data_IF_943171166650
#
_entry.id   IF_943171166650
#
_cell.length_a   1.000
_cell.length_b   1.000
_cell.length_c   1.000
_cell.angle_alpha   90.00
_cell.angle_beta   90.00
_cell.angle_gamma   90.00
#
_symmetry.space_group_name_H-M   'P 1'
#
loop_
_entity.id
_entity.type
_entity.pdbx_description
1 polymer ?
#
# COMPACT_ATOMS: atom_id res chain seq x y z
N UNK A 1 34.25 -0.48 -20.04
CA UNK A 1 33.00 -0.69 -19.10
C UNK A 1 32.50 0.42 -18.96
N UNK A 2 30.64 0.55 -19.22
CA UNK A 2 29.89 1.10 -20.04
C UNK A 2 29.61 2.06 -19.29
N UNK A 3 30.39 3.12 -18.56
CA UNK A 3 29.85 4.61 -17.56
C UNK A 3 28.31 4.84 -17.44
N UNK A 4 27.34 3.74 -17.85
CA UNK A 4 26.27 4.22 -17.65
C UNK A 4 25.06 4.58 -16.56
N UNK A 5 25.60 3.85 -14.88
CA UNK A 5 25.19 4.12 -13.84
C UNK A 5 24.91 5.10 -13.29
N UNK A 6 25.64 6.44 -13.60
CA UNK A 6 24.79 7.60 -13.15
C UNK A 6 23.57 8.22 -13.72
N UNK A 7 23.32 7.90 -15.03
CA UNK A 7 21.98 7.94 -15.96
C UNK A 7 21.04 6.94 -16.18
N UNK A 8 21.11 6.07 -15.11
CA UNK A 8 20.25 4.87 -14.88
C UNK A 8 19.38 4.89 -13.65
N UNK A 9 18.11 4.32 -13.88
CA UNK A 9 17.09 4.53 -13.07
C UNK A 9 16.82 3.18 -12.16
N UNK A 10 17.50 2.69 -11.01
CA UNK A 10 17.14 1.71 -10.31
C UNK A 10 16.15 1.00 -9.78
N UNK A 11 15.24 0.57 -9.67
CA UNK A 11 14.18 0.19 -8.99
C UNK A 11 13.84 -1.06 -7.82
N UNK A 12 13.97 -1.40 -6.67
CA UNK A 12 13.94 -2.05 -6.00
C UNK A 12 12.27 -2.02 -5.16
N UNK A 13 11.39 -3.15 -5.36
CA UNK A 13 10.18 -2.90 -4.35
C UNK A 13 9.84 -4.39 -4.89
N UNK A 14 8.19 -4.73 -4.16
CA UNK A 14 7.66 -6.22 -4.33
C UNK A 14 6.42 -5.88 -4.65
N UNK A 15 5.67 -6.88 -5.42
CA UNK A 15 4.51 -6.97 -5.73
C UNK A 15 2.91 -6.78 -4.11
N UNK A 16 3.62 -7.60 -3.23
CA UNK A 16 2.97 -7.21 -2.30
C UNK A 16 3.79 -7.49 -0.39
N UNK A 17 2.99 -7.81 0.19
CA UNK A 17 4.00 -7.92 1.30
C UNK A 17 4.38 -9.56 1.78
N UNK A 18 5.24 -9.95 2.60
CA UNK A 18 5.47 -10.96 2.20
C UNK A 18 4.67 -11.74 3.11
N UNK A 19 5.19 -13.24 2.97
CA UNK A 19 4.72 -14.53 2.69
C UNK A 19 5.52 -15.74 3.44
N UNK A 20 5.31 -16.31 4.92
CA UNK A 20 6.41 -17.12 4.99
C UNK A 20 5.74 -18.65 4.80
N UNK A 21 4.56 -18.48 5.20
CA UNK A 21 3.85 -20.13 4.87
C UNK A 21 2.57 -20.14 3.72
N UNK A 22 3.25 -20.34 2.28
CA UNK A 22 2.58 -20.25 1.25
C UNK A 22 2.21 -21.62 0.47
N UNK A 23 2.17 -22.58 1.37
CA UNK A 23 1.68 -24.34 1.01
C UNK A 23 2.94 -24.47 0.80
N UNK A 24 4.29 -24.27 0.29
CA UNK A 24 5.39 -25.25 -0.23
C UNK A 24 6.12 -25.40 0.90
N UNK A 25 6.91 -26.71 1.10
CA UNK A 25 7.71 -27.39 2.12
C UNK A 25 9.59 -26.94 1.36
N UNK A 26 9.32 -25.70 1.69
CA UNK A 26 10.91 -24.79 1.54
C UNK A 26 11.61 -24.39 2.74
N UNK A 27 11.15 -24.90 4.53
CA UNK A 27 11.58 -24.38 5.57
C UNK A 27 11.85 -23.33 5.63
N UNK A 28 10.57 -22.24 5.38
CA UNK A 28 10.89 -20.85 5.20
C UNK A 28 10.50 -20.50 6.75
N UNK A 29 10.03 -20.99 7.25
CA UNK A 29 9.23 -20.58 8.61
C UNK A 29 9.91 -20.76 9.75
N UNK A 30 10.64 -22.09 9.30
CA UNK A 30 12.29 -22.79 10.48
C UNK A 30 13.12 -21.75 10.35
N UNK A 31 13.93 -21.77 9.16
CA UNK A 31 14.85 -20.65 8.53
C UNK A 31 14.28 -18.80 9.06
N UNK A 32 13.50 -18.30 8.53
CA UNK A 32 13.39 -17.35 9.31
C UNK A 32 13.39 -16.48 10.38
N UNK A 33 13.55 -17.78 11.24
CA UNK A 33 13.62 -17.69 12.84
C UNK A 33 12.53 -16.58 13.76
N UNK A 34 13.38 -15.70 14.46
CA UNK A 34 12.59 -14.50 15.49
C UNK A 34 12.54 -13.29 14.21
N UNK A 35 12.95 -13.74 13.16
CA UNK A 35 12.99 -12.12 12.27
C UNK A 35 11.88 -11.70 11.70
N UNK A 36 11.39 -10.41 11.95
CA UNK A 36 10.59 -10.38 11.32
C UNK A 36 9.98 -9.28 10.40
N UNK A 37 9.76 -10.27 9.45
CA UNK A 37 9.85 -10.02 7.85
C UNK A 37 9.15 -8.46 7.46
N UNK A 38 7.85 -8.37 8.20
CA UNK A 38 6.66 -7.49 8.06
C UNK A 38 7.25 -5.75 8.56
N UNK A 39 8.26 -6.84 9.70
CA UNK A 39 8.80 -5.38 10.90
C UNK A 39 7.81 -4.86 11.70
N UNK A 40 7.32 -4.19 12.11
CA UNK A 40 6.63 -3.41 12.96
C UNK A 40 4.91 -3.53 12.50
N UNK A 41 5.07 -3.99 10.88
CA UNK A 41 3.38 -3.95 10.17
C UNK A 41 2.97 -5.85 10.61
N UNK A 42 1.70 -4.89 10.60
CA UNK A 42 0.57 -6.63 11.09
C UNK A 42 -0.01 -7.24 9.41
N UNK A 43 0.31 -8.90 9.35
CA UNK A 43 -0.25 -9.14 8.35
C UNK A 43 1.03 -9.24 7.31
N UNK A 44 0.71 -9.72 6.34
CA UNK A 44 1.52 -10.09 5.25
C UNK A 44 0.81 -10.23 3.75
N UNK A 45 1.24 -10.97 2.93
CA UNK A 45 0.19 -11.44 1.46
C UNK A 45 -1.19 -11.62 1.29
N UNK A 46 -1.84 -11.06 1.18
CA UNK A 46 -3.46 -11.17 0.74
C UNK A 46 -3.90 -10.34 2.02
N UNK A 47 -3.18 -9.85 3.42
CA UNK A 47 -3.80 -9.35 4.45
C UNK A 47 -4.22 -7.77 3.86
N UNK A 48 -5.50 -7.05 4.94
CA UNK A 48 -6.01 -5.76 4.38
C UNK A 48 -4.92 -4.97 5.27
N UNK A 49 -4.25 -5.26 6.39
CA UNK A 49 -3.65 -4.79 7.03
C UNK A 49 -2.10 -4.48 6.30
N UNK A 50 -1.39 -2.93 6.22
CA UNK A 50 0.14 -2.55 6.08
C UNK A 50 0.71 -3.26 5.43
N UNK A 51 0.97 -4.60 6.30
CA UNK A 51 1.81 -5.49 6.24
C UNK A 51 1.44 -6.54 4.80
N UNK A 52 0.60 -6.61 4.45
CA UNK A 52 0.18 -7.07 3.02
C UNK A 52 0.54 -6.02 2.04
N UNK A 53 0.10 -5.03 1.80
CA UNK A 53 0.50 -3.96 1.12
C UNK A 53 1.60 -2.58 0.90
N UNK A 54 1.96 -2.50 1.93
CA UNK A 54 3.18 -1.94 2.59
C UNK A 54 4.37 -2.13 2.10
N UNK A 55 4.80 -2.48 1.19
CA UNK A 55 6.12 -3.15 0.63
C UNK A 55 7.33 -2.03 0.60
N UNK A 56 8.68 -2.46 0.62
CA UNK A 56 9.55 -2.07 0.52
C UNK A 56 9.55 -1.54 -0.90
N UNK A 57 10.24 0.24 -1.35
CA UNK A 57 10.29 0.59 -2.34
C UNK A 57 11.42 1.77 -2.32
N UNK A 58 12.69 1.23 -2.91
CA UNK A 58 13.69 2.05 -3.31
C UNK A 58 14.24 2.37 -4.60
N UNK A 59 14.37 3.40 -4.94
CA UNK A 59 14.94 4.53 -6.14
C UNK A 59 16.56 4.68 -6.01
N UNK A 60 17.11 4.21 -7.35
CA UNK A 60 18.50 4.52 -7.34
C UNK A 60 18.17 5.75 -8.34
N UNK A 61 19.08 6.69 -8.57
CA UNK A 61 18.96 7.60 -9.69
C UNK A 61 20.55 9.00 -9.18
N UNK A 62 21.45 8.01 -9.11
CA UNK A 62 23.00 9.23 -8.88
C UNK A 62 23.15 10.36 -9.61
N UNK A 63 22.58 10.85 -10.62
CA UNK A 63 22.57 11.82 -11.65
C UNK A 63 21.65 12.84 -10.77
N UNK A 64 20.81 12.34 -10.46
CA UNK A 64 19.11 13.07 -10.01
C UNK A 64 18.82 13.08 -8.69
N UNK A 65 18.90 12.09 -8.20
CA UNK A 65 18.06 11.21 -6.72
C UNK A 65 19.63 11.43 -5.43
N UNK A 66 19.42 12.00 -4.41
CA UNK A 66 20.34 12.36 -3.56
C UNK A 66 19.70 11.25 -1.89
N UNK A 67 21.04 10.54 -2.10
CA UNK A 67 20.63 9.19 -0.84
C UNK A 67 19.57 9.76 0.33
N UNK A 68 18.26 9.81 0.33
CA UNK A 68 17.34 10.15 1.31
C UNK A 68 16.15 8.87 2.09
N UNK A 69 15.67 9.23 3.06
CA UNK A 69 14.79 8.38 3.21
C UNK A 69 13.79 9.17 3.54
N UNK A 70 12.61 8.87 3.13
CA UNK A 70 11.26 9.85 2.99
C UNK A 70 9.94 9.15 3.10
N UNK A 71 9.07 9.52 4.23
CA UNK A 71 7.26 8.76 4.45
C UNK A 71 6.77 9.85 3.52
N UNK A 72 6.64 10.03 2.31
CA UNK A 72 5.74 9.96 1.24
C UNK A 72 4.87 8.96 0.93
N UNK A 73 3.57 9.41 0.96
CA UNK A 73 1.97 7.72 0.58
C UNK A 73 2.73 8.11 -0.78
N UNK A 74 3.36 7.52 -1.52
CA UNK A 74 3.55 7.05 -3.02
C UNK A 74 3.06 5.61 -3.62
N UNK A 75 2.45 4.99 -4.40
CA UNK A 75 1.92 3.87 -5.03
C UNK A 75 2.54 3.37 -6.45
N UNK A 76 3.33 2.25 -6.33
CA UNK A 76 3.80 1.31 -7.86
C UNK A 76 2.72 2.16 -8.96
N UNK A 77 1.60 2.30 -9.15
CA UNK A 77 0.70 2.97 -10.16
C UNK A 77 1.08 3.88 -10.61
N UNK A 78 1.68 4.58 -9.37
CA UNK A 78 2.49 6.19 -10.30
C UNK A 78 3.44 6.01 -11.00
N UNK A 79 4.36 5.17 -11.11
CA UNK A 79 4.96 5.24 -11.60
C UNK A 79 4.89 5.18 -13.28
N UNK A 80 3.67 4.91 -13.55
CA UNK A 80 3.52 5.24 -15.05
C UNK A 80 3.10 6.77 -15.74
N UNK A 81 2.05 7.72 -14.51
CA UNK A 81 1.76 8.64 -14.72
C UNK A 81 3.26 9.67 -14.36
N UNK A 82 4.21 9.36 -13.37
CA UNK A 82 5.42 10.20 -13.01
C UNK A 82 6.35 9.68 -14.45
N UNK A 83 6.74 8.69 -15.02
CA UNK A 83 7.25 8.36 -15.83
C UNK A 83 6.82 8.69 -17.61
N UNK A 84 5.38 9.13 -17.49
CA UNK A 84 5.36 9.63 -18.41
C UNK A 84 5.44 11.21 -18.33
N UNK A 85 5.12 11.69 -17.50
CA UNK A 85 5.31 12.94 -17.15
C UNK A 85 6.93 13.42 -17.49
N UNK A 86 8.06 12.74 -17.02
CA UNK A 86 9.49 12.46 -16.97
C UNK A 86 10.16 12.79 -18.19
N UNK A 87 9.06 11.60 -19.49
CA UNK A 87 9.51 11.80 -20.65
C UNK A 87 8.89 12.66 -21.38
N UNK A 88 8.11 13.89 -21.05
CA UNK A 88 7.32 14.81 -21.71
C UNK A 88 5.78 13.99 -22.39
N UNK A 89 5.88 12.29 -22.02
CA UNK A 89 4.88 12.07 -23.05
C UNK A 89 2.91 12.18 -21.89
N UNK A 90 2.23 11.90 -23.27
CA UNK A 90 1.15 11.57 -22.34
C UNK A 90 0.35 10.46 -21.65
N UNK A 91 -0.55 10.32 -20.88
CA UNK A 91 -1.03 8.80 -20.48
C UNK A 91 -2.24 8.89 -20.38
N UNK A 92 -3.23 8.29 -20.60
CA UNK A 92 -4.28 7.79 -20.77
C UNK A 92 -5.24 8.29 -19.95
N UNK A 93 -6.09 9.24 -19.75
CA UNK A 93 -6.82 10.30 -18.84
C UNK A 93 -7.84 9.36 -17.87
N UNK A 94 -8.23 8.14 -17.83
CA UNK A 94 -8.62 6.99 -17.12
C UNK A 94 -8.23 5.84 -16.87
N UNK A 95 -6.92 6.07 -15.65
CA UNK A 95 -6.12 5.34 -14.98
C UNK A 95 -6.09 6.19 -13.69
N UNK A 96 -5.65 5.41 -12.83
CA UNK A 96 -5.87 5.43 -11.54
C UNK A 96 -4.45 5.84 -10.91
N UNK A 97 -3.28 5.92 -11.92
CA UNK A 97 -1.67 6.50 -11.59
C UNK A 97 -1.95 7.63 -11.45
N UNK A 98 -1.34 8.79 -10.35
CA UNK A 98 -1.01 10.15 -10.08
C UNK A 98 0.29 10.15 -10.68
N UNK A 99 0.66 11.63 -11.00
CA UNK A 99 1.64 11.90 -11.26
C UNK A 99 2.47 12.19 -9.75
N UNK A 100 3.28 11.67 -9.16
CA UNK A 100 3.66 11.49 -8.07
C UNK A 100 5.65 11.70 -8.26
N UNK A 101 6.05 12.17 -9.19
CA UNK A 101 7.62 12.32 -9.56
C UNK A 101 8.12 12.80 -8.95
N UNK A 102 7.99 13.94 -8.30
CA UNK A 102 8.66 14.72 -7.73
C UNK A 102 9.22 14.55 -6.37
N UNK A 103 7.87 13.20 -5.67
CA UNK A 103 7.95 12.56 -4.39
C UNK A 103 8.98 11.25 -4.85
N UNK A 104 9.26 10.63 -6.10
CA UNK A 104 9.70 9.95 -6.18
C UNK A 104 11.26 10.12 -6.19
N UNK A 105 11.71 11.02 -6.71
CA UNK A 105 12.64 11.95 -6.89
C UNK A 105 13.69 12.53 -5.92
N UNK A 106 12.49 12.32 -4.81
CA UNK A 106 12.65 13.01 -3.35
C UNK A 106 12.69 14.80 -2.64
N UNK A 107 12.41 15.16 -4.27
CA UNK A 107 12.07 16.81 -3.99
C UNK A 107 10.89 17.13 -3.87
N UNK A 108 9.76 16.35 -3.27
CA UNK A 108 8.31 16.96 -2.74
C UNK A 108 8.16 16.31 -1.47
N UNK A 109 7.49 16.53 -0.50
CA UNK A 109 6.89 16.05 0.70
C UNK A 109 5.29 16.00 0.09
N UNK A 110 4.66 15.95 -0.92
CA UNK A 110 3.54 15.46 -1.35
C UNK A 110 3.47 14.63 -1.76
N UNK A 111 2.94 13.32 -1.81
CA UNK A 111 2.10 12.51 -2.68
C UNK A 111 1.16 12.30 -2.49
N UNK A 112 0.64 11.20 -2.80
CA UNK A 112 -0.99 10.83 -2.73
C UNK A 112 -1.26 11.08 -1.80
N UNK A 113 -2.86 11.19 -1.21
CA UNK A 113 -4.01 11.81 -0.70
C UNK A 113 -4.78 10.54 0.02
N UNK A 114 -4.95 9.88 -1.44
CA UNK A 114 -5.62 8.70 -0.41
C UNK A 114 -5.51 7.84 -1.10
N UNK A 115 -5.78 6.45 -1.29
CA UNK A 115 -5.77 5.08 -2.20
C UNK A 115 -7.06 3.86 -1.42
N UNK A 116 -7.31 3.49 -2.19
CA UNK A 116 -8.17 1.87 -2.27
C UNK A 116 -7.32 1.07 -2.70
N UNK A 117 -7.29 0.18 -1.57
CA UNK A 117 -6.16 -1.37 -1.69
C UNK A 117 -7.04 -2.63 -1.51
N UNK A 118 -7.35 -2.93 -2.78
CA UNK A 118 -7.70 -4.46 -2.99
C UNK A 118 -7.32 -5.51 -2.73
N UNK A 119 -7.66 -6.45 -1.76
CA UNK A 119 -6.54 -7.28 -1.34
C UNK A 119 -7.83 -8.91 -1.74
N UNK A 120 -7.37 -10.34 -1.29
CA UNK A 120 -7.66 -11.09 -1.65
C UNK A 120 -9.45 -11.33 -1.88
N UNK A 121 -9.92 -10.85 -0.52
CA UNK A 121 -11.71 -10.72 -0.35
C UNK A 121 -12.10 -9.48 0.08
N UNK A 122 -10.99 -8.61 0.20
CA UNK A 122 -11.92 -7.14 0.66
C UNK A 122 -10.85 -6.24 0.44
N UNK A 123 -11.18 -5.11 0.74
CA UNK A 123 -10.70 -4.19 0.67
C UNK A 123 -9.76 -3.20 1.62
N UNK A 124 -9.07 -2.26 1.52
CA UNK A 124 -8.61 -1.26 2.61
C UNK A 124 -8.70 0.47 2.00
N UNK A 125 -8.95 1.23 2.89
CA UNK A 125 -8.92 2.40 2.33
C UNK A 125 -8.30 3.39 3.10
N UNK A 126 -7.08 4.08 2.48
CA UNK A 126 -6.21 4.70 3.24
C UNK A 126 -6.50 6.03 2.99
N UNK A 127 -6.11 7.17 3.77
CA UNK A 127 -5.97 8.35 3.88
C UNK A 127 -5.34 9.38 5.05
N UNK A 128 -4.47 9.76 4.40
CA UNK A 128 -3.00 10.17 4.91
C UNK A 128 -2.73 9.19 6.18
N UNK A 129 -2.69 9.42 7.65
CA UNK A 129 -2.50 8.38 8.86
C UNK A 129 -3.56 7.57 8.62
N UNK A 130 -4.84 7.87 8.46
CA UNK A 130 -6.07 6.76 8.61
C UNK A 130 -6.01 5.05 7.69
N UNK A 131 -6.40 4.27 8.31
CA UNK A 131 -6.68 3.56 7.52
C UNK A 131 -7.80 2.67 7.64
N UNK A 132 -8.61 2.69 6.94
CA UNK A 132 -9.92 1.58 7.26
C UNK A 132 -10.49 0.46 6.51
N UNK A 133 -10.93 -0.57 6.82
CA UNK A 133 -10.84 -2.14 6.65
C UNK A 133 -12.36 -1.73 7.07
N UNK A 134 -13.34 -2.29 5.47
CA UNK A 134 -14.81 -2.59 5.83
C UNK A 134 -15.14 -3.78 6.03
N UNK A 135 -16.40 -4.01 6.75
CA UNK A 135 -17.01 -5.53 7.20
C UNK A 135 -16.35 -6.33 5.96
N UNK A 136 -16.56 -7.47 6.33
CA UNK A 136 -16.25 -8.50 5.10
C UNK A 136 -17.41 -9.92 5.49
N UNK A 137 -18.00 -10.19 5.15
CA UNK A 137 -19.12 -11.42 5.71
C UNK A 137 -18.57 -12.47 5.20
N UNK A 138 -17.67 -13.58 5.73
CA UNK A 138 -17.54 -15.03 5.04
C UNK A 138 -17.36 -16.09 6.33
N UNK A 139 -17.97 -17.21 6.28
CA UNK A 139 -18.59 -17.94 7.52
C UNK A 139 -17.37 -18.85 6.83
N UNK A 140 -16.31 -18.70 6.39
CA UNK A 140 -15.38 -19.59 6.26
C UNK A 140 -13.82 -19.44 7.01
N UNK A 141 -13.72 -18.56 7.71
CA UNK A 141 -12.38 -17.84 8.17
C UNK A 141 -12.45 -17.06 9.33
N UNK A 142 -12.75 -17.90 10.28
CA UNK A 142 -12.20 -17.19 11.71
C UNK A 142 -11.07 -17.29 12.21
N UNK A 143 -10.61 -18.06 12.41
CA UNK A 143 -8.97 -18.15 12.41
C UNK A 143 -8.07 -17.50 12.00
N UNK A 144 -8.30 -17.40 9.92
CA UNK A 144 -7.28 -16.44 9.24
C UNK A 144 -7.91 -15.07 9.06
N UNK A 145 -9.01 -15.06 9.65
CA UNK A 145 -9.90 -13.52 9.25
C UNK A 145 -9.08 -12.68 10.32
N UNK A 146 -8.41 -12.78 11.27
CA UNK A 146 -7.80 -11.60 12.51
C UNK A 146 -6.20 -11.52 11.69
N UNK A 147 -5.62 -12.60 11.08
CA UNK A 147 -4.45 -12.49 10.03
C UNK A 147 -4.76 -11.27 8.52
N UNK A 148 -5.93 -11.48 8.02
CA UNK A 148 -6.09 -10.95 6.93
C UNK A 148 -6.70 -9.75 6.94
N UNK A 149 -7.36 -9.21 8.40
CA UNK A 149 -8.15 -8.26 8.48
C UNK A 149 -9.51 -8.11 8.34
N UNK A 150 -10.22 -9.38 8.10
CA UNK A 150 -11.49 -9.45 7.87
C UNK A 150 -12.36 -9.90 9.05
N UNK A 151 -13.40 -9.65 8.81
CA UNK A 151 -14.28 -9.56 10.38
C UNK A 151 -15.73 -8.85 9.56
N UNK A 152 -17.06 -8.89 10.94
CA UNK A 152 -18.20 -8.11 10.69
C UNK A 152 -18.48 -6.67 11.65
N UNK A 153 -17.09 -6.23 11.58
CA UNK A 153 -16.99 -4.76 11.92
C UNK A 153 -16.05 -3.93 11.35
N UNK A 154 -16.17 -2.88 10.57
CA UNK A 154 -15.46 -2.11 10.36
C UNK A 154 -13.91 -1.88 11.10
N UNK A 155 -12.39 -1.50 10.64
CA UNK A 155 -12.00 -0.98 11.67
C UNK A 155 -11.12 -0.38 10.80
N UNK A 156 -10.77 0.70 12.42
CA UNK A 156 -10.20 1.98 11.68
C UNK A 156 -9.08 2.31 12.82
N UNK A 157 -8.16 2.43 11.99
CA UNK A 157 -6.21 2.93 12.58
C UNK A 157 -5.99 4.02 11.78
N UNK A 158 -5.03 4.91 13.17
CA UNK A 158 -4.32 5.75 12.89
C UNK A 158 -2.80 5.37 12.79
N UNK A 159 -2.39 5.28 11.65
CA UNK A 159 -0.99 4.66 11.41
C UNK A 159 -0.02 5.36 12.09
N UNK A 160 0.01 6.83 12.29
CA UNK A 160 0.95 7.92 12.68
C UNK A 160 1.52 6.90 14.28
N UNK A 161 -0.13 6.74 15.05
CA UNK A 161 0.27 6.28 16.47
C UNK A 161 0.56 4.82 16.76
N UNK A 162 -0.10 4.04 15.71
CA UNK A 162 -0.33 2.68 15.57
C UNK A 162 -0.33 1.97 14.07
N UNK A 163 1.35 2.03 13.75
CA UNK A 163 1.64 1.17 12.67
C UNK A 163 1.60 -0.01 12.52
N UNK A 164 1.28 -1.09 13.35
CA UNK A 164 1.07 -2.31 13.41
C UNK A 164 -0.45 -2.56 13.41
N UNK A 165 -1.21 -1.42 14.02
CA UNK A 165 -2.85 -1.52 13.62
C UNK A 165 -3.63 -2.32 14.28
N UNK A 166 -2.81 -1.95 15.65
CA UNK A 166 -3.22 -3.26 17.07
C UNK A 166 -4.46 -2.54 17.31
N UNK A 167 -4.81 -1.26 17.48
CA UNK A 167 -5.81 -0.72 18.34
C UNK A 167 -7.56 -0.46 17.28
N UNK A 168 -8.17 -1.17 17.06
CA UNK A 168 -9.46 -0.45 16.37
C UNK A 168 -10.18 0.49 17.32
N UNK A 169 -9.64 1.64 16.40
CA UNK A 169 -10.62 3.01 16.97
C UNK A 169 -12.01 3.57 16.24
N UNK A 170 -12.66 2.20 15.68
CA UNK A 170 -14.29 3.12 14.83
C UNK A 170 -15.16 3.11 15.81
N UNK A 171 -15.05 2.47 16.81
CA UNK A 171 -15.94 3.23 17.73
C UNK A 171 -15.81 4.17 18.36
N UNK A 172 -14.21 4.80 18.72
CA UNK A 172 -13.75 5.65 19.35
C UNK A 172 -13.91 6.62 18.51
N UNK A 173 -13.84 6.81 17.48
CA UNK A 173 -13.97 7.70 16.50
C UNK A 173 -15.20 8.44 15.43
N UNK A 174 -16.39 7.79 15.74
CA UNK A 174 -17.40 7.45 15.04
C UNK A 174 -17.67 8.89 13.82
N UNK A 175 -17.06 9.86 14.14
CA UNK A 175 -17.21 10.84 13.12
C UNK A 175 -15.91 10.58 11.64
N UNK A 176 -14.98 10.52 12.23
CA UNK A 176 -13.85 9.97 11.06
C UNK A 176 -14.02 8.84 10.78
N UNK A 177 -15.05 7.94 11.32
CA UNK A 177 -14.97 6.79 10.82
C UNK A 177 -16.06 6.96 9.51
N UNK A 178 -17.48 7.86 9.90
CA UNK A 178 -18.03 8.41 9.12
C UNK A 178 -17.62 8.76 7.76
N UNK A 179 -16.89 9.80 7.78
CA UNK A 179 -16.10 10.50 6.47
C UNK A 179 -15.54 9.34 5.94
N UNK A 180 -14.56 8.89 6.28
CA UNK A 180 -13.68 7.47 5.44
C UNK A 180 -14.67 6.40 4.65
N UNK A 181 -15.92 5.86 5.71
CA UNK A 181 -17.02 5.42 4.87
C UNK A 181 -17.46 5.96 3.85
N UNK A 182 -17.66 7.11 3.54
CA UNK A 182 -18.40 8.00 2.86
C UNK A 182 -17.56 8.24 1.29
N UNK A 183 -16.20 8.60 1.71
CA UNK A 183 -15.23 8.43 1.07
C UNK A 183 -14.74 7.58 0.03
N UNK A 184 -14.70 6.27 1.13
CA UNK A 184 -14.78 5.36 0.39
C UNK A 184 -15.47 4.44 -0.58
N UNK A 185 -17.07 4.87 -0.20
CA UNK A 185 -18.00 4.25 -1.27
C UNK A 185 -17.86 5.21 -2.30
N UNK A 186 -17.93 6.19 -2.12
CA UNK A 186 -17.93 7.44 -3.28
C UNK A 186 -16.84 6.74 -4.11
N UNK A 187 -15.45 6.56 -4.13
CA UNK A 187 -14.72 6.19 -4.65
C UNK A 187 -15.08 4.60 -5.40
N UNK A 188 -15.46 4.04 -4.60
CA UNK A 188 -16.11 2.82 -5.25
C UNK A 188 -17.28 2.67 -6.05
N UNK A 189 -17.75 3.45 -5.96
CA UNK A 189 -18.96 3.77 -6.68
C UNK A 189 -18.58 4.50 -7.89
N UNK A 190 -17.69 5.08 -8.00
CA UNK A 190 -17.16 5.97 -9.26
C UNK A 190 -15.62 5.05 -10.18
N UNK A 191 -14.99 4.18 -9.53
CA UNK A 191 -14.33 2.91 -9.99
C UNK A 191 -14.48 3.11 -11.51
N UNK A 192 -15.87 2.69 -11.81
CA UNK A 192 -16.73 2.07 -13.41
C UNK A 192 -16.04 2.82 -14.03
N UNK A 193 -14.86 3.96 -14.17
CA UNK A 193 -14.59 4.91 -15.33
C UNK A 193 -13.37 4.19 -15.10
N UNK A 194 -12.51 3.35 -14.82
CA UNK A 194 -11.48 2.47 -15.05
C UNK A 194 -11.53 0.88 -15.56
N UNK A 195 -11.57 1.02 -16.87
CA UNK A 195 -12.29 -0.62 -17.64
C UNK A 195 -11.45 -1.31 -16.80
N UNK A 196 -12.15 -2.77 -16.04
CA UNK A 196 -11.73 -4.06 -15.62
C UNK A 196 -11.04 -4.81 -17.14
N UNK A 197 -9.68 -5.09 -16.73
CA UNK A 197 -9.27 -5.90 -17.58
C UNK A 197 -9.98 -7.42 -16.73
#
# INVERSE_FOLDING_TARGET
MYKRQENTIVILTSDNGPVLDDGYQDDAVELVGDHKIAGPLRGGKTSMFDGGTRIPFMLRWPAKVKPQVSDVFVCQMDLLASFASLLGQTYPDKVDSENTLDAFLGKSKKGRKELVIEGMFNYAYRQGDWALIPPYYNPYSKEDGDFIGLGYGYKLYNLKSDIGQQKNLAEKYPKKLGELINRFEYLKAHSDKVTRF
#
